data_IF_514835398481
#
_entry.id   IF_514835398481
#
_cell.length_a   1.000
_cell.length_b   1.000
_cell.length_c   1.000
_cell.angle_alpha   90.00
_cell.angle_beta   90.00
_cell.angle_gamma   90.00
#
_symmetry.space_group_name_H-M   'P 1'
#
loop_
_entity.id
_entity.type
_entity.pdbx_description
1 polymer ?
2 branched ?
3 water ?
#
# COMPACT_ATOMS: atom_id res chain seq x y z
N UNK A 25 35.54 5.90 3.90
CA UNK A 25 34.24 5.74 3.19
C UNK A 25 33.41 7.05 3.27
N UNK A 26 32.66 7.29 2.21
CA UNK A 26 31.49 8.18 2.27
C UNK A 26 30.42 7.39 3.05
N UNK A 27 29.87 7.99 4.11
CA UNK A 27 28.78 7.37 4.83
C UNK A 27 27.49 8.11 4.51
N UNK A 28 26.52 7.32 4.07
CA UNK A 28 25.19 7.82 3.82
C UNK A 28 24.22 7.33 4.89
N UNK A 29 23.13 8.07 5.06
CA UNK A 29 22.04 7.63 5.91
C UNK A 29 20.80 7.42 5.08
N UNK A 30 19.99 6.44 5.46
CA UNK A 30 18.79 6.06 4.72
C UNK A 30 17.65 5.77 5.69
N UNK A 31 16.51 6.40 5.48
CA UNK A 31 15.32 6.17 6.29
C UNK A 31 14.25 5.42 5.52
N UNK A 32 13.62 4.42 6.14
CA UNK A 32 12.53 3.69 5.52
C UNK A 32 11.70 3.08 6.64
N UNK A 33 10.47 2.74 6.31
CA UNK A 33 9.62 1.96 7.23
C UNK A 33 9.91 0.46 7.16
N UNK A 34 10.71 0.00 6.21
CA UNK A 34 10.88 -1.41 6.00
C UNK A 34 11.42 -2.12 7.24
N UNK A 35 10.75 -3.24 7.53
CA UNK A 35 11.14 -4.15 8.59
C UNK A 35 12.35 -4.97 8.19
N UNK A 36 12.92 -5.63 9.15
CA UNK A 36 14.11 -6.38 8.93
C UNK A 36 13.95 -7.50 7.85
N UNK A 37 12.72 -7.97 7.69
CA UNK A 37 12.24 -8.92 6.66
C UNK A 37 12.13 -8.36 5.26
N UNK A 38 11.98 -7.06 5.19
CA UNK A 38 11.57 -6.36 3.97
C UNK A 38 12.83 -5.79 3.28
N UNK A 39 12.68 -5.19 2.06
CA UNK A 39 13.88 -4.95 1.25
C UNK A 39 14.95 -4.05 1.82
N UNK A 40 14.59 -2.87 2.28
CA UNK A 40 15.63 -1.85 2.46
C UNK A 40 16.82 -2.28 3.30
N UNK A 41 16.61 -2.81 4.55
CA UNK A 41 17.80 -3.10 5.35
C UNK A 41 18.64 -4.22 4.78
N UNK A 42 18.00 -5.13 4.06
CA UNK A 42 18.75 -6.22 3.43
C UNK A 42 19.57 -5.76 2.23
N UNK A 43 18.96 -4.89 1.42
CA UNK A 43 19.69 -4.32 0.31
C UNK A 43 20.88 -3.51 0.84
N UNK A 44 20.70 -2.79 1.94
CA UNK A 44 21.78 -2.06 2.53
C UNK A 44 22.95 -2.97 2.96
N UNK A 45 22.62 -4.10 3.56
CA UNK A 45 23.70 -5.01 4.03
C UNK A 45 24.47 -5.52 2.81
N UNK A 46 23.74 -5.82 1.74
CA UNK A 46 24.39 -6.31 0.51
C UNK A 46 25.30 -5.20 -0.09
N UNK A 47 24.74 -4.01 -0.18
CA UNK A 47 25.50 -2.85 -0.69
C UNK A 47 26.76 -2.62 0.10
N UNK A 48 26.63 -2.64 1.43
CA UNK A 48 27.78 -2.37 2.27
C UNK A 48 28.91 -3.41 2.08
N UNK A 49 28.53 -4.63 1.76
CA UNK A 49 29.49 -5.74 1.54
C UNK A 49 30.29 -5.55 0.27
N UNK A 50 29.84 -4.65 -0.63
CA UNK A 50 30.61 -4.36 -1.84
C UNK A 50 31.98 -3.72 -1.55
N UNK A 51 32.08 -3.02 -0.45
CA UNK A 51 33.31 -2.30 -0.03
C UNK A 51 33.75 -1.34 -1.17
N UNK A 52 32.77 -0.59 -1.69
CA UNK A 52 32.99 0.29 -2.85
C UNK A 52 33.31 1.73 -2.50
N UNK A 53 33.62 1.96 -1.24
CA UNK A 53 33.96 3.30 -0.71
C UNK A 53 32.75 4.08 -0.21
N UNK A 54 31.57 3.43 -0.26
CA UNK A 54 30.35 4.00 0.31
C UNK A 54 29.74 3.02 1.30
N UNK A 55 29.33 3.54 2.48
CA UNK A 55 28.61 2.75 3.48
C UNK A 55 27.28 3.44 3.77
N UNK A 56 26.23 2.66 3.96
CA UNK A 56 24.91 3.18 4.33
C UNK A 56 24.56 2.77 5.75
N UNK A 57 24.10 3.75 6.54
CA UNK A 57 23.52 3.56 7.85
C UNK A 57 22.01 3.66 7.79
N UNK A 58 21.34 2.60 8.21
CA UNK A 58 19.87 2.54 8.18
C UNK A 58 19.22 3.05 9.45
N UNK A 59 18.10 3.73 9.29
CA UNK A 59 17.21 3.96 10.39
C UNK A 59 15.82 3.62 9.97
N UNK A 60 15.15 2.73 10.70
CA UNK A 60 13.73 2.44 10.50
C UNK A 60 12.90 3.54 11.09
N UNK A 61 12.02 4.10 10.30
CA UNK A 61 11.11 5.16 10.73
C UNK A 61 10.14 4.57 11.68
N UNK A 62 9.85 5.34 12.73
CA UNK A 62 8.97 4.99 13.85
C UNK A 62 7.83 5.93 13.96
N UNK A 63 6.79 5.54 14.67
CA UNK A 63 5.73 6.49 15.10
C UNK A 63 4.73 7.09 14.09
N UNK A 64 4.69 6.71 12.85
CA UNK A 64 3.53 7.21 12.00
C UNK A 64 3.34 8.76 11.92
N UNK A 65 4.40 9.55 11.91
CA UNK A 65 4.25 11.00 11.57
C UNK A 65 5.46 11.27 10.77
N UNK A 66 5.75 10.28 9.89
CA UNK A 66 6.85 10.24 8.95
C UNK A 66 6.96 11.47 8.10
N UNK A 67 5.84 11.91 7.57
CA UNK A 67 5.85 13.06 6.65
C UNK A 67 6.27 14.31 7.38
N UNK A 68 5.59 14.60 8.48
CA UNK A 68 5.90 15.82 9.26
C UNK A 68 7.33 15.76 9.82
N UNK A 69 7.73 14.62 10.37
CA UNK A 69 9.09 14.42 10.89
C UNK A 69 10.12 14.62 9.84
N UNK A 70 9.87 14.04 8.66
CA UNK A 70 10.89 14.13 7.63
C UNK A 70 10.98 15.53 7.07
N UNK A 71 9.85 16.24 6.93
CA UNK A 71 9.94 17.64 6.50
C UNK A 71 10.62 18.51 7.56
N UNK A 72 10.34 18.28 8.82
CA UNK A 72 11.00 19.03 9.88
C UNK A 72 12.51 18.75 9.88
N UNK A 73 12.89 17.47 9.67
CA UNK A 73 14.31 17.15 9.50
C UNK A 73 14.96 17.90 8.37
N UNK A 74 14.32 17.91 7.22
CA UNK A 74 14.81 18.64 6.10
C UNK A 74 15.00 20.15 6.43
N UNK A 75 13.99 20.72 7.07
CA UNK A 75 14.02 22.15 7.38
C UNK A 75 15.10 22.55 8.37
N UNK A 76 15.47 21.62 9.25
CA UNK A 76 16.46 21.89 10.29
C UNK A 76 17.86 21.45 10.03
N UNK A 77 18.05 20.73 8.93
CA UNK A 77 19.32 20.12 8.55
C UNK A 77 19.63 18.76 9.16
N UNK A 78 18.59 18.04 9.56
CA UNK A 78 18.69 16.67 10.11
C UNK A 78 18.22 15.55 9.16
N UNK A 79 17.91 15.89 7.92
CA UNK A 79 17.37 14.88 7.00
C UNK A 79 18.44 13.85 6.62
N UNK A 80 18.03 12.63 6.30
CA UNK A 80 18.98 11.64 5.82
C UNK A 80 19.42 12.00 4.38
N UNK A 81 20.28 11.20 3.82
CA UNK A 81 20.58 11.32 2.41
C UNK A 81 19.50 10.74 1.52
N UNK A 82 18.97 9.57 1.89
CA UNK A 82 17.96 8.85 1.11
C UNK A 82 16.78 8.52 1.97
N UNK A 83 15.58 8.60 1.39
CA UNK A 83 14.39 8.13 2.06
C UNK A 83 13.61 7.26 1.08
N UNK A 84 12.85 6.26 1.59
CA UNK A 84 11.81 5.58 0.87
C UNK A 84 10.52 6.17 1.31
N UNK A 85 9.93 7.03 0.49
CA UNK A 85 8.72 7.80 0.80
C UNK A 85 7.49 7.20 0.15
N UNK A 86 6.34 7.20 0.82
CA UNK A 86 5.14 6.64 0.27
C UNK A 86 4.79 7.47 -0.98
N UNK A 87 4.35 6.81 -2.06
CA UNK A 87 4.13 7.51 -3.29
C UNK A 87 3.21 8.73 -3.25
N UNK A 88 2.13 8.72 -2.47
CA UNK A 88 1.28 9.93 -2.45
C UNK A 88 1.87 11.13 -1.78
N UNK A 89 2.92 10.87 -1.00
CA UNK A 89 3.62 11.97 -0.30
C UNK A 89 4.74 12.60 -1.07
N UNK A 90 5.06 12.03 -2.21
CA UNK A 90 6.24 12.48 -2.95
C UNK A 90 6.11 13.93 -3.40
N UNK A 91 4.93 14.26 -3.93
CA UNK A 91 4.74 15.57 -4.51
C UNK A 91 4.90 16.67 -3.47
N UNK A 92 4.45 16.44 -2.24
CA UNK A 92 4.65 17.44 -1.21
C UNK A 92 6.11 17.83 -1.06
N UNK A 93 6.98 16.84 -0.96
CA UNK A 93 8.41 17.11 -0.81
C UNK A 93 9.01 17.70 -2.06
N UNK A 94 8.70 17.11 -3.22
CA UNK A 94 9.26 17.59 -4.49
C UNK A 94 8.89 19.05 -4.75
N UNK A 95 7.66 19.40 -4.47
CA UNK A 95 7.17 20.72 -4.75
C UNK A 95 7.76 21.80 -3.85
N UNK A 96 8.23 21.36 -2.70
CA UNK A 96 8.77 22.23 -1.70
C UNK A 96 10.30 22.34 -1.72
N UNK A 97 10.92 21.72 -2.72
CA UNK A 97 12.38 21.73 -2.87
C UNK A 97 13.15 20.79 -1.95
N UNK A 98 12.48 19.90 -1.24
CA UNK A 98 13.13 19.02 -0.25
C UNK A 98 13.90 17.90 -0.92
N UNK A 99 13.56 17.57 -2.15
CA UNK A 99 14.18 16.43 -2.85
C UNK A 99 15.11 16.91 -3.98
N UNK A 100 16.20 16.20 -4.17
CA UNK A 100 17.16 16.44 -5.22
C UNK A 100 16.56 16.11 -6.60
N UNK A 101 16.81 17.01 -7.55
CA UNK A 101 16.49 16.81 -8.93
C UNK A 101 17.42 15.78 -9.51
N UNK A 102 16.89 14.58 -9.78
CA UNK A 102 17.72 13.48 -10.30
C UNK A 102 17.54 13.23 -11.79
N UNK A 103 16.94 14.20 -12.49
CA UNK A 103 16.71 14.06 -13.92
C UNK A 103 17.99 13.71 -14.72
N UNK A 104 19.05 14.52 -14.51
CA UNK A 104 20.24 14.27 -15.25
C UNK A 104 20.94 12.98 -14.86
N UNK A 105 20.97 12.65 -13.57
CA UNK A 105 21.61 11.39 -13.17
C UNK A 105 20.85 10.20 -13.69
N UNK A 106 19.51 10.28 -13.74
CA UNK A 106 18.73 9.18 -14.36
C UNK A 106 19.07 9.04 -15.84
N UNK A 107 19.16 10.17 -16.53
CA UNK A 107 19.44 10.15 -17.96
C UNK A 107 20.76 9.48 -18.25
N UNK A 108 21.77 9.80 -17.41
CA UNK A 108 23.13 9.31 -17.60
C UNK A 108 23.20 7.79 -17.25
N UNK A 109 22.41 7.36 -16.27
CA UNK A 109 22.48 5.99 -15.81
C UNK A 109 21.88 5.01 -16.85
N UNK A 110 22.58 3.89 -17.06
CA UNK A 110 21.99 2.79 -17.82
C UNK A 110 21.25 1.81 -16.90
N UNK A 111 21.50 1.86 -15.59
CA UNK A 111 20.82 0.99 -14.64
C UNK A 111 19.39 1.47 -14.41
N UNK A 112 19.20 2.77 -14.32
CA UNK A 112 17.89 3.40 -14.12
C UNK A 112 17.51 4.10 -15.41
N UNK A 113 16.45 3.59 -16.04
CA UNK A 113 15.88 4.15 -17.25
C UNK A 113 14.42 4.40 -17.02
N UNK A 114 13.95 5.59 -17.35
CA UNK A 114 12.54 5.89 -17.11
C UNK A 114 11.60 4.99 -17.90
N UNK A 115 12.01 4.55 -19.07
CA UNK A 115 11.21 3.63 -19.91
C UNK A 115 10.99 2.28 -19.22
N UNK A 116 11.74 1.99 -18.14
CA UNK A 116 11.54 0.67 -17.49
C UNK A 116 10.32 0.70 -16.56
N UNK A 117 9.85 1.88 -16.18
CA UNK A 117 8.91 1.99 -15.11
C UNK A 117 7.47 2.07 -15.58
N UNK A 118 6.53 1.51 -14.81
CA UNK A 118 5.15 1.77 -15.04
C UNK A 118 4.84 3.24 -14.96
N UNK A 119 3.83 3.71 -15.74
CA UNK A 119 3.63 5.13 -15.81
C UNK A 119 3.15 5.80 -14.52
N UNK A 120 2.28 5.11 -13.75
CA UNK A 120 1.78 5.71 -12.51
C UNK A 120 2.90 5.90 -11.46
N UNK A 121 3.71 4.87 -11.25
CA UNK A 121 4.79 5.07 -10.30
C UNK A 121 5.75 6.17 -10.80
N UNK A 122 6.06 6.12 -12.11
CA UNK A 122 6.97 7.21 -12.63
C UNK A 122 6.38 8.59 -12.41
N UNK A 123 5.11 8.75 -12.77
CA UNK A 123 4.48 10.09 -12.60
C UNK A 123 4.58 10.54 -11.14
N UNK A 124 4.49 9.58 -10.18
CA UNK A 124 4.51 9.97 -8.77
C UNK A 124 5.82 10.61 -8.27
N UNK A 125 6.94 10.35 -8.97
CA UNK A 125 8.24 10.97 -8.62
C UNK A 125 8.51 12.25 -9.38
N UNK A 126 7.58 12.66 -10.20
CA UNK A 126 7.76 13.82 -11.08
C UNK A 126 7.17 15.08 -10.46
N UNK A 127 7.80 16.25 -10.74
CA UNK A 127 7.15 17.50 -10.35
C UNK A 127 7.71 18.57 -11.29
N UNK A 128 6.80 19.28 -11.98
CA UNK A 128 7.18 20.41 -12.82
C UNK A 128 8.22 19.97 -13.84
N UNK A 129 8.00 18.85 -14.50
CA UNK A 129 8.88 18.45 -15.62
C UNK A 129 10.29 18.08 -15.16
N UNK A 130 10.41 17.54 -13.95
CA UNK A 130 11.68 17.02 -13.45
C UNK A 130 11.40 15.76 -12.65
N UNK A 131 12.38 14.88 -12.61
CA UNK A 131 12.32 13.69 -11.73
C UNK A 131 12.93 13.97 -10.39
N UNK A 132 12.18 13.66 -9.33
CA UNK A 132 12.63 13.94 -7.96
C UNK A 132 12.70 12.62 -7.18
N UNK A 133 12.86 11.51 -7.88
CA UNK A 133 13.07 10.21 -7.21
C UNK A 133 13.05 9.10 -8.22
N UNK A 134 13.08 7.86 -7.74
CA UNK A 134 13.06 6.66 -8.54
C UNK A 134 12.07 5.70 -7.84
N UNK A 135 11.06 5.15 -8.50
CA UNK A 135 10.17 4.21 -7.82
C UNK A 135 10.90 3.08 -7.17
N UNK A 136 10.48 2.72 -5.95
CA UNK A 136 11.05 1.54 -5.27
C UNK A 136 10.29 0.26 -5.61
N UNK A 137 8.99 0.29 -5.49
CA UNK A 137 8.15 -0.87 -5.72
C UNK A 137 6.72 -0.37 -6.00
N UNK A 138 5.83 -1.28 -6.30
CA UNK A 138 4.41 -0.91 -6.53
C UNK A 138 3.50 -2.01 -5.96
N UNK A 139 2.27 -1.69 -5.61
CA UNK A 139 1.36 -2.71 -5.10
C UNK A 139 -0.06 -2.24 -5.22
N UNK A 140 -0.97 -3.12 -4.86
CA UNK A 140 -2.29 -2.71 -4.44
C UNK A 140 -2.82 -3.81 -3.53
N UNK A 141 -4.06 -3.71 -3.08
CA UNK A 141 -4.68 -4.66 -2.19
C UNK A 141 -5.59 -5.60 -2.90
N UNK A 142 -5.82 -6.79 -2.34
CA UNK A 142 -6.66 -7.82 -2.86
C UNK A 142 -7.28 -8.61 -1.68
N UNK A 143 -8.00 -9.67 -1.99
CA UNK A 143 -8.78 -10.40 -0.98
C UNK A 143 -8.19 -11.78 -0.79
N UNK A 144 -7.50 -11.95 0.37
CA UNK A 144 -7.03 -13.29 0.82
C UNK A 144 -8.22 -14.02 1.45
N UNK A 145 -8.23 -15.35 1.32
CA UNK A 145 -9.31 -16.13 1.92
C UNK A 145 -8.75 -17.47 2.39
N UNK A 146 -9.25 -17.91 3.56
CA UNK A 146 -8.85 -19.21 4.16
C UNK A 146 -9.75 -20.29 3.55
N UNK A 147 -9.16 -21.11 2.68
CA UNK A 147 -9.93 -22.11 1.98
C UNK A 147 -10.44 -23.22 2.88
N UNK A 148 -9.71 -23.50 3.96
CA UNK A 148 -10.16 -24.54 4.92
C UNK A 148 -11.42 -24.06 5.66
N UNK A 149 -11.44 -22.78 6.04
CA UNK A 149 -12.66 -22.24 6.68
C UNK A 149 -13.82 -22.13 5.68
N UNK A 150 -13.54 -21.81 4.43
CA UNK A 150 -14.60 -21.84 3.40
C UNK A 150 -15.23 -23.23 3.33
N UNK A 151 -14.37 -24.21 3.22
CA UNK A 151 -14.84 -25.59 3.10
C UNK A 151 -15.70 -25.98 4.32
N UNK A 152 -15.17 -25.70 5.52
CA UNK A 152 -15.91 -26.08 6.74
C UNK A 152 -17.26 -25.42 6.88
N UNK A 153 -17.41 -24.20 6.35
CA UNK A 153 -18.68 -23.48 6.33
C UNK A 153 -19.66 -23.99 5.32
N UNK A 154 -19.25 -24.91 4.45
CA UNK A 154 -20.08 -25.36 3.34
C UNK A 154 -19.97 -24.52 2.08
N UNK A 155 -19.03 -23.59 2.05
CA UNK A 155 -18.80 -22.77 0.90
C UNK A 155 -17.87 -23.47 -0.07
N UNK A 156 -17.75 -22.91 -1.26
CA UNK A 156 -16.92 -23.48 -2.32
C UNK A 156 -15.60 -22.72 -2.37
N UNK A 157 -14.54 -23.35 -1.87
CA UNK A 157 -13.25 -22.70 -1.81
C UNK A 157 -12.63 -22.37 -3.16
N UNK A 158 -13.19 -22.94 -4.24
CA UNK A 158 -12.76 -22.60 -5.55
C UNK A 158 -13.49 -21.39 -6.11
N UNK A 159 -14.47 -20.90 -5.37
CA UNK A 159 -15.35 -19.82 -5.84
C UNK A 159 -15.48 -18.74 -4.77
N UNK A 160 -14.43 -17.97 -4.59
CA UNK A 160 -14.54 -16.90 -3.59
C UNK A 160 -15.48 -15.80 -4.04
N UNK A 161 -15.92 -14.92 -3.15
CA UNK A 161 -16.88 -13.91 -3.53
C UNK A 161 -16.38 -12.99 -4.62
N UNK A 162 -17.34 -12.58 -5.47
CA UNK A 162 -17.08 -11.72 -6.64
C UNK A 162 -17.73 -10.35 -6.50
N UNK A 163 -18.75 -10.24 -5.66
CA UNK A 163 -19.51 -8.99 -5.48
C UNK A 163 -19.58 -8.63 -4.00
N UNK A 164 -19.88 -7.38 -3.73
CA UNK A 164 -20.02 -6.99 -2.31
C UNK A 164 -21.07 -7.79 -1.59
N UNK A 165 -22.24 -8.02 -2.19
CA UNK A 165 -23.26 -8.83 -1.58
C UNK A 165 -22.71 -10.20 -1.21
N UNK A 166 -22.02 -10.80 -2.15
CA UNK A 166 -21.43 -12.12 -1.90
C UNK A 166 -20.41 -12.08 -0.75
N UNK A 167 -19.59 -11.02 -0.75
CA UNK A 167 -18.59 -10.86 0.27
C UNK A 167 -19.21 -10.73 1.67
N UNK A 168 -20.22 -9.90 1.80
CA UNK A 168 -20.91 -9.74 3.06
C UNK A 168 -21.57 -11.03 3.47
N UNK A 169 -22.28 -11.71 2.59
CA UNK A 169 -22.91 -12.96 2.90
C UNK A 169 -21.90 -14.01 3.36
N UNK A 170 -20.79 -14.14 2.64
CA UNK A 170 -19.74 -15.06 3.03
C UNK A 170 -19.23 -14.67 4.45
N UNK A 171 -18.97 -13.39 4.66
CA UNK A 171 -18.51 -12.95 5.97
C UNK A 171 -19.47 -13.29 7.09
N UNK A 172 -20.77 -13.14 6.87
CA UNK A 172 -21.80 -13.56 7.86
C UNK A 172 -21.69 -15.02 8.14
N UNK A 173 -21.59 -15.85 7.11
CA UNK A 173 -21.42 -17.30 7.31
C UNK A 173 -20.17 -17.73 8.07
N UNK A 174 -19.10 -17.03 7.75
CA UNK A 174 -17.77 -17.37 8.31
C UNK A 174 -17.56 -16.80 9.69
N UNK A 175 -18.39 -15.87 10.14
CA UNK A 175 -18.23 -15.28 11.48
C UNK A 175 -18.76 -16.33 12.49
N UNK A 176 -17.85 -16.70 13.42
CA UNK A 176 -18.12 -17.82 14.36
C UNK A 176 -17.46 -17.45 15.68
N UNK A 177 -18.13 -16.65 16.50
CA UNK A 177 -17.54 -16.25 17.76
C UNK A 177 -17.17 -17.42 18.68
N UNK A 178 -17.87 -18.55 18.58
CA UNK A 178 -17.54 -19.67 19.43
C UNK A 178 -16.17 -20.24 19.17
N UNK A 179 -15.64 -19.95 17.99
CA UNK A 179 -14.33 -20.43 17.51
C UNK A 179 -13.39 -19.27 17.31
N UNK A 180 -13.76 -18.08 17.79
CA UNK A 180 -12.89 -16.91 17.71
C UNK A 180 -12.53 -16.51 16.28
N UNK A 181 -13.51 -16.62 15.39
CA UNK A 181 -13.30 -16.27 13.97
C UNK A 181 -14.22 -15.12 13.55
N UNK A 182 -13.59 -14.06 13.06
CA UNK A 182 -14.36 -13.05 12.30
C UNK A 182 -14.39 -13.43 10.83
N UNK A 183 -15.46 -13.05 10.14
CA UNK A 183 -15.51 -13.31 8.69
C UNK A 183 -14.48 -12.61 7.89
N UNK A 184 -14.07 -11.40 8.29
CA UNK A 184 -13.12 -10.63 7.50
C UNK A 184 -12.24 -9.77 8.38
N UNK A 185 -11.04 -9.47 7.92
CA UNK A 185 -10.16 -8.51 8.55
C UNK A 185 -9.80 -7.45 7.47
N UNK A 186 -9.65 -6.23 7.90
CA UNK A 186 -9.23 -5.11 7.05
C UNK A 186 -8.76 -3.99 7.93
N UNK A 187 -8.48 -2.79 7.42
CA UNK A 187 -8.15 -1.65 8.25
C UNK A 187 -8.91 -0.42 7.90
N UNK A 188 -9.47 0.23 8.91
CA UNK A 188 -10.10 1.50 8.79
C UNK A 188 -9.37 2.57 9.65
N UNK A 189 -8.07 2.33 9.92
CA UNK A 189 -7.30 3.16 10.84
C UNK A 189 -7.29 4.63 10.37
N UNK A 190 -7.33 5.57 11.29
CA UNK A 190 -7.29 7.02 11.04
C UNK A 190 -5.91 7.50 10.67
N UNK A 191 -5.42 7.01 9.52
CA UNK A 191 -4.18 7.41 8.91
C UNK A 191 -4.28 6.90 7.48
N UNK A 192 -3.13 6.84 6.81
CA UNK A 192 -3.16 6.43 5.41
C UNK A 192 -3.69 5.03 5.22
N UNK A 193 -3.54 4.17 6.21
CA UNK A 193 -4.05 2.80 6.14
C UNK A 193 -5.55 2.79 5.74
N UNK A 194 -6.34 3.57 6.47
CA UNK A 194 -7.78 3.62 6.25
C UNK A 194 -8.13 4.19 4.89
N UNK A 195 -7.45 5.29 4.51
CA UNK A 195 -7.70 5.88 3.17
C UNK A 195 -7.35 4.91 2.02
N UNK A 196 -6.22 4.22 2.17
CA UNK A 196 -5.75 3.30 1.14
C UNK A 196 -6.72 2.14 1.01
N UNK A 197 -7.28 1.71 2.15
CA UNK A 197 -8.21 0.58 2.17
C UNK A 197 -9.62 1.01 1.63
N UNK A 198 -10.01 2.26 1.88
CA UNK A 198 -11.36 2.68 1.56
C UNK A 198 -11.53 3.12 0.08
N UNK A 199 -10.47 3.81 -0.46
CA UNK A 199 -10.55 4.28 -1.82
C UNK A 199 -10.98 3.25 -2.84
N UNK A 200 -10.48 2.01 -2.80
CA UNK A 200 -10.97 1.04 -3.82
C UNK A 200 -12.48 0.88 -3.81
N UNK A 201 -13.10 0.83 -2.62
CA UNK A 201 -14.52 0.61 -2.51
C UNK A 201 -15.27 1.82 -3.11
N UNK A 202 -14.85 3.02 -2.75
CA UNK A 202 -15.46 4.24 -3.32
C UNK A 202 -15.28 4.33 -4.82
N UNK A 203 -14.08 4.00 -5.29
CA UNK A 203 -13.76 4.08 -6.72
C UNK A 203 -14.55 3.10 -7.52
N UNK A 204 -14.70 1.88 -7.05
CA UNK A 204 -15.46 0.87 -7.76
C UNK A 204 -16.92 1.31 -7.93
N UNK A 205 -17.42 2.04 -6.95
CA UNK A 205 -18.79 2.55 -6.98
C UNK A 205 -18.94 3.89 -7.68
N UNK A 206 -17.87 4.37 -8.31
CA UNK A 206 -17.95 5.59 -9.15
C UNK A 206 -17.42 6.85 -8.59
N UNK A 207 -16.94 6.82 -7.35
CA UNK A 207 -16.41 8.01 -6.72
C UNK A 207 -14.91 8.16 -6.95
N UNK A 208 -14.35 9.29 -6.58
CA UNK A 208 -12.90 9.48 -6.48
C UNK A 208 -12.59 10.34 -5.31
N UNK A 209 -11.32 10.49 -4.98
CA UNK A 209 -11.02 11.45 -3.89
C UNK A 209 -11.42 12.86 -4.18
N UNK A 210 -11.57 13.22 -5.46
CA UNK A 210 -12.05 14.56 -5.88
C UNK A 210 -13.57 14.74 -5.82
N UNK A 211 -14.25 13.64 -5.66
CA UNK A 211 -15.70 13.58 -5.55
C UNK A 211 -16.10 12.38 -4.69
N UNK A 212 -15.83 12.54 -3.39
CA UNK A 212 -15.90 11.40 -2.48
C UNK A 212 -17.27 11.18 -1.87
N UNK A 213 -18.23 12.03 -2.21
CA UNK A 213 -19.53 12.01 -1.61
C UNK A 213 -20.65 11.59 -2.56
N UNK A 214 -20.30 10.86 -3.60
CA UNK A 214 -21.34 10.35 -4.46
C UNK A 214 -22.21 9.30 -3.71
N UNK A 215 -23.37 8.98 -4.25
CA UNK A 215 -24.21 7.93 -3.70
C UNK A 215 -23.44 6.59 -3.62
N UNK A 216 -22.59 6.35 -4.57
CA UNK A 216 -21.81 5.11 -4.58
C UNK A 216 -20.79 5.09 -3.44
N UNK A 217 -20.18 6.20 -3.15
CA UNK A 217 -19.26 6.22 -1.98
C UNK A 217 -20.03 6.07 -0.69
N UNK A 218 -21.23 6.64 -0.61
CA UNK A 218 -22.06 6.42 0.57
C UNK A 218 -22.36 4.94 0.72
N UNK A 219 -22.73 4.25 -0.38
CA UNK A 219 -22.97 2.82 -0.33
C UNK A 219 -21.74 2.05 0.14
N UNK A 220 -20.57 2.44 -0.33
CA UNK A 220 -19.32 1.83 0.13
C UNK A 220 -19.16 1.94 1.62
N UNK A 221 -19.38 3.13 2.11
CA UNK A 221 -19.20 3.37 3.56
C UNK A 221 -20.30 2.69 4.38
N UNK A 222 -21.51 2.58 3.85
CA UNK A 222 -22.57 1.80 4.49
C UNK A 222 -22.21 0.32 4.56
N UNK A 223 -21.50 -0.15 3.56
CA UNK A 223 -21.09 -1.53 3.51
C UNK A 223 -20.04 -1.82 4.62
N UNK A 224 -19.07 -0.89 4.73
CA UNK A 224 -18.13 -0.98 5.88
C UNK A 224 -18.90 -0.95 7.20
N UNK A 225 -19.88 -0.08 7.33
CA UNK A 225 -20.71 -0.05 8.58
C UNK A 225 -21.34 -1.40 8.81
N UNK A 226 -21.85 -2.04 7.78
CA UNK A 226 -22.43 -3.37 7.95
C UNK A 226 -21.40 -4.33 8.56
N UNK A 227 -20.18 -4.34 8.01
CA UNK A 227 -19.15 -5.30 8.47
C UNK A 227 -18.89 -5.08 9.97
N UNK A 228 -18.85 -3.84 10.41
CA UNK A 228 -18.58 -3.60 11.83
C UNK A 228 -19.81 -3.79 12.71
N UNK A 229 -20.96 -3.24 12.25
CA UNK A 229 -22.19 -3.31 13.03
C UNK A 229 -22.62 -4.74 13.29
N UNK A 230 -22.48 -5.60 12.29
CA UNK A 230 -22.84 -6.98 12.41
C UNK A 230 -21.73 -7.87 13.00
N UNK A 231 -20.61 -7.23 13.39
CA UNK A 231 -19.54 -7.96 14.07
C UNK A 231 -18.87 -8.99 13.17
N UNK A 232 -18.87 -8.70 11.88
CA UNK A 232 -18.21 -9.52 10.89
C UNK A 232 -16.70 -9.26 10.79
N UNK A 233 -16.32 -8.09 11.29
CA UNK A 233 -14.91 -7.65 11.46
C UNK A 233 -14.74 -7.15 12.85
N UNK A 234 -13.54 -7.26 13.36
CA UNK A 234 -13.21 -6.85 14.72
C UNK A 234 -13.48 -5.38 14.92
N UNK A 235 -13.91 -4.94 16.13
CA UNK A 235 -13.91 -3.50 16.43
C UNK A 235 -12.54 -2.83 16.30
N UNK A 236 -11.49 -3.64 16.45
CA UNK A 236 -10.15 -3.10 16.35
C UNK A 236 -9.78 -2.64 14.90
N UNK A 237 -10.64 -2.95 13.92
CA UNK A 237 -10.47 -2.45 12.58
C UNK A 237 -10.36 -0.92 12.53
N UNK A 238 -11.00 -0.26 13.50
CA UNK A 238 -10.99 1.19 13.52
C UNK A 238 -9.63 1.78 13.87
N UNK A 239 -8.74 1.00 14.52
CA UNK A 239 -7.48 1.50 15.07
C UNK A 239 -6.27 0.65 14.68
N UNK A 240 -6.45 -0.37 13.88
CA UNK A 240 -5.40 -1.36 13.64
C UNK A 240 -4.89 -1.30 12.23
N UNK A 241 -3.58 -1.41 12.03
CA UNK A 241 -2.99 -1.40 10.72
C UNK A 241 -3.32 -2.59 9.90
N UNK A 242 -3.11 -2.47 8.56
CA UNK A 242 -3.31 -3.61 7.65
C UNK A 242 -2.45 -4.81 8.08
N UNK A 243 -1.18 -4.54 8.44
CA UNK A 243 -0.23 -5.61 8.84
C UNK A 243 -0.78 -6.33 10.09
N UNK A 244 -1.22 -5.58 11.08
CA UNK A 244 -1.67 -6.18 12.33
C UNK A 244 -3.04 -6.84 12.15
N UNK A 245 -3.88 -6.32 11.24
CA UNK A 245 -5.09 -7.02 10.91
C UNK A 245 -4.83 -8.36 10.25
N UNK A 246 -3.87 -8.36 9.31
CA UNK A 246 -3.58 -9.58 8.59
C UNK A 246 -2.92 -10.68 9.47
N UNK A 247 -2.24 -10.24 10.53
CA UNK A 247 -1.72 -11.21 11.50
C UNK A 247 -2.85 -12.06 12.10
N UNK A 248 -4.04 -11.47 12.22
CA UNK A 248 -5.18 -12.19 12.76
C UNK A 248 -5.69 -13.21 11.78
N UNK A 249 -5.65 -12.89 10.47
CA UNK A 249 -5.96 -13.86 9.44
C UNK A 249 -4.93 -15.01 9.49
N UNK A 250 -3.63 -14.67 9.57
CA UNK A 250 -2.60 -15.72 9.58
C UNK A 250 -2.77 -16.68 10.76
N UNK A 251 -3.31 -16.19 11.90
CA UNK A 251 -3.50 -17.02 13.09
C UNK A 251 -4.80 -17.81 13.03
N UNK A 252 -5.64 -17.62 12.02
CA UNK A 252 -6.92 -18.33 11.93
C UNK A 252 -8.09 -17.67 12.62
N UNK A 253 -7.93 -16.40 12.97
CA UNK A 253 -8.93 -15.64 13.69
C UNK A 253 -9.82 -14.72 12.79
N UNK A 254 -9.49 -14.70 11.47
CA UNK A 254 -10.29 -14.00 10.49
C UNK A 254 -10.29 -14.87 9.26
N UNK A 255 -11.46 -15.08 8.64
CA UNK A 255 -11.54 -16.03 7.51
C UNK A 255 -11.10 -15.46 6.15
N UNK A 256 -11.06 -14.12 6.11
CA UNK A 256 -10.68 -13.38 4.88
C UNK A 256 -9.89 -12.15 5.33
N UNK A 257 -9.05 -11.62 4.46
CA UNK A 257 -8.25 -10.41 4.77
C UNK A 257 -8.10 -9.59 3.52
N UNK A 258 -8.31 -8.30 3.65
CA UNK A 258 -7.96 -7.38 2.54
C UNK A 258 -6.61 -6.77 2.87
N UNK A 259 -5.61 -7.10 2.05
CA UNK A 259 -4.29 -6.54 2.25
C UNK A 259 -3.43 -6.70 0.97
N UNK A 260 -2.14 -6.42 1.08
CA UNK A 260 -1.30 -6.34 -0.07
C UNK A 260 -0.28 -7.47 -0.20
N UNK A 261 0.58 -7.41 -1.23
CA UNK A 261 1.53 -8.50 -1.47
C UNK A 261 2.64 -8.52 -0.39
N UNK A 262 2.78 -7.42 0.32
CA UNK A 262 3.72 -7.38 1.42
C UNK A 262 3.44 -8.39 2.53
N UNK A 263 2.25 -8.99 2.50
CA UNK A 263 1.85 -10.02 3.48
C UNK A 263 2.35 -11.40 3.13
N UNK A 264 2.71 -11.64 1.87
CA UNK A 264 2.86 -13.00 1.37
C UNK A 264 3.97 -13.80 2.11
N UNK A 265 5.15 -13.23 2.21
CA UNK A 265 6.26 -14.06 2.75
C UNK A 265 6.00 -14.43 4.22
N UNK A 266 5.45 -13.51 5.00
CA UNK A 266 5.09 -13.85 6.41
C UNK A 266 3.95 -14.87 6.44
N UNK A 267 2.96 -14.69 5.56
CA UNK A 267 1.80 -15.60 5.50
C UNK A 267 2.27 -17.02 5.19
N UNK A 268 3.22 -17.18 4.27
CA UNK A 268 3.72 -18.51 3.96
C UNK A 268 4.30 -19.22 5.19
N UNK A 269 4.93 -18.48 6.06
CA UNK A 269 5.49 -19.06 7.29
C UNK A 269 4.50 -19.27 8.41
N UNK A 270 3.54 -18.37 8.53
CA UNK A 270 2.62 -18.31 9.67
C UNK A 270 1.26 -18.89 9.53
N UNK A 271 0.69 -18.87 8.31
CA UNK A 271 -0.64 -19.37 8.11
C UNK A 271 -0.59 -20.87 7.95
N UNK A 272 -1.23 -21.55 8.86
CA UNK A 272 -1.21 -23.02 8.89
C UNK A 272 -2.48 -23.58 8.35
N UNK A 273 -2.86 -23.13 7.19
CA UNK A 273 -4.05 -23.51 6.47
C UNK A 273 -3.87 -23.24 4.94
N UNK A 274 -4.73 -23.82 4.13
CA UNK A 274 -4.73 -23.55 2.71
C UNK A 274 -5.46 -22.20 2.46
N UNK A 275 -4.89 -21.38 1.58
CA UNK A 275 -5.44 -20.06 1.31
C UNK A 275 -5.29 -19.71 -0.13
N UNK A 276 -6.14 -18.78 -0.57
CA UNK A 276 -6.05 -18.19 -1.90
C UNK A 276 -6.09 -16.68 -1.81
N UNK A 277 -5.99 -16.03 -2.97
CA UNK A 277 -6.15 -14.60 -3.11
C UNK A 277 -6.91 -14.33 -4.34
N UNK A 278 -7.93 -13.47 -4.27
CA UNK A 278 -8.71 -13.12 -5.45
C UNK A 278 -8.83 -11.58 -5.53
N UNK A 279 -9.36 -11.13 -6.67
CA UNK A 279 -9.54 -9.72 -6.88
C UNK A 279 -10.53 -9.14 -5.86
N UNK A 280 -10.43 -7.85 -5.58
CA UNK A 280 -11.41 -7.22 -4.68
C UNK A 280 -12.79 -7.36 -5.28
N UNK A 281 -13.79 -7.81 -4.53
CA UNK A 281 -15.16 -7.89 -5.05
C UNK A 281 -15.69 -6.52 -5.43
N UNK A 282 -16.59 -6.55 -6.45
CA UNK A 282 -17.12 -5.35 -7.07
C UNK A 282 -18.55 -5.16 -6.59
N UNK A 283 -19.08 -3.91 -6.72
CA UNK A 283 -20.36 -3.57 -6.04
C UNK A 283 -21.63 -4.20 -6.62
N UNK A 284 -21.62 -4.43 -7.87
CA UNK A 284 -22.84 -5.06 -8.47
C UNK A 284 -22.27 -5.96 -9.49
N UNK A 285 -23.12 -6.95 -10.01
CA UNK A 285 -22.46 -7.89 -10.87
C UNK A 285 -21.82 -7.19 -12.03
N UNK A 286 -20.61 -7.54 -12.32
CA UNK A 286 -19.93 -6.90 -13.47
C UNK A 286 -19.74 -5.43 -13.44
N UNK A 287 -19.74 -4.85 -12.28
CA UNK A 287 -19.24 -3.51 -12.10
C UNK A 287 -17.73 -3.54 -12.19
N UNK A 288 -17.13 -2.33 -12.41
CA UNK A 288 -15.74 -2.40 -12.67
C UNK A 288 -14.84 -2.59 -11.38
N UNK A 289 -13.70 -3.20 -11.61
CA UNK A 289 -12.57 -3.24 -10.70
C UNK A 289 -11.77 -1.87 -10.54
N UNK A 290 -11.36 -1.58 -9.31
CA UNK A 290 -10.52 -0.42 -9.10
C UNK A 290 -9.88 -0.50 -7.70
N UNK A 291 -8.76 0.19 -7.56
CA UNK A 291 -8.08 0.27 -6.23
C UNK A 291 -7.03 1.36 -6.25
N UNK A 292 -6.33 1.57 -5.15
CA UNK A 292 -5.32 2.62 -5.10
C UNK A 292 -3.95 2.05 -5.30
N UNK A 293 -3.10 2.79 -5.98
CA UNK A 293 -1.73 2.43 -6.29
C UNK A 293 -0.88 2.60 -5.04
N UNK A 294 -0.32 1.48 -4.61
CA UNK A 294 0.49 1.45 -3.40
C UNK A 294 1.97 1.52 -3.67
N UNK A 295 2.70 1.66 -2.57
CA UNK A 295 4.13 1.45 -2.41
C UNK A 295 4.96 2.73 -2.57
N UNK A 296 6.27 2.57 -2.41
CA UNK A 296 7.14 3.67 -2.05
C UNK A 296 8.07 4.00 -3.22
N UNK A 297 8.67 5.19 -3.10
CA UNK A 297 9.68 5.72 -4.01
C UNK A 297 10.98 6.03 -3.27
N UNK A 298 12.11 5.77 -3.89
CA UNK A 298 13.35 6.30 -3.41
C UNK A 298 13.45 7.80 -3.71
N UNK A 299 14.03 8.57 -2.81
CA UNK A 299 14.31 9.96 -3.02
C UNK A 299 15.59 10.31 -2.32
N UNK A 300 16.30 11.33 -2.81
CA UNK A 300 17.48 11.92 -2.20
C UNK A 300 17.11 13.31 -1.71
N UNK A 301 17.42 13.60 -0.45
CA UNK A 301 17.13 14.96 0.05
C UNK A 301 18.07 15.97 -0.60
N UNK A 302 17.53 17.17 -0.82
CA UNK A 302 18.17 18.11 -1.77
C UNK A 302 19.48 18.68 -1.31
N UNK A 303 19.73 18.68 0.00
CA UNK A 303 20.96 19.25 0.53
C UNK A 303 21.93 18.18 0.97
N UNK A 304 21.77 16.96 0.44
CA UNK A 304 22.79 15.95 0.70
C UNK A 304 24.20 16.44 0.29
N UNK A 305 25.18 16.04 1.10
CA UNK A 305 26.57 16.30 0.73
C UNK A 305 27.12 15.33 -0.26
N UNK A 306 26.35 14.25 -0.54
CA UNK A 306 26.83 13.16 -1.35
C UNK A 306 25.85 12.72 -2.43
N UNK A 307 25.51 13.66 -3.33
CA UNK A 307 24.50 13.30 -4.32
C UNK A 307 24.85 12.15 -5.24
N UNK A 308 26.09 12.12 -5.73
CA UNK A 308 26.47 11.01 -6.63
C UNK A 308 26.45 9.66 -5.94
N UNK A 309 26.97 9.61 -4.73
CA UNK A 309 27.00 8.35 -3.97
C UNK A 309 25.59 7.90 -3.56
N UNK A 310 24.74 8.85 -3.18
CA UNK A 310 23.36 8.51 -2.86
C UNK A 310 22.69 7.89 -4.12
N UNK A 311 22.96 8.47 -5.30
CA UNK A 311 22.34 7.98 -6.51
C UNK A 311 22.87 6.62 -6.88
N UNK A 312 24.19 6.44 -6.65
CA UNK A 312 24.77 5.09 -6.88
C UNK A 312 24.13 3.99 -5.98
N UNK A 313 23.79 4.39 -4.74
CA UNK A 313 23.07 3.44 -3.87
C UNK A 313 21.71 3.06 -4.50
N UNK A 314 20.99 4.09 -4.98
CA UNK A 314 19.73 3.83 -5.60
C UNK A 314 19.83 2.97 -6.87
N UNK A 315 20.88 3.21 -7.67
CA UNK A 315 21.17 2.34 -8.81
C UNK A 315 21.34 0.89 -8.36
N UNK A 316 22.08 0.69 -7.28
CA UNK A 316 22.29 -0.68 -6.74
C UNK A 316 20.92 -1.28 -6.35
N UNK A 317 20.09 -0.48 -5.62
CA UNK A 317 18.77 -1.02 -5.25
C UNK A 317 17.98 -1.42 -6.50
N UNK A 318 17.94 -0.56 -7.50
CA UNK A 318 17.21 -0.85 -8.72
C UNK A 318 17.74 -2.10 -9.45
N UNK A 319 19.03 -2.32 -9.37
CA UNK A 319 19.65 -3.49 -10.01
C UNK A 319 19.20 -4.81 -9.41
N UNK A 320 18.71 -4.71 -8.18
CA UNK A 320 18.14 -5.91 -7.46
C UNK A 320 16.63 -6.12 -7.59
N UNK A 321 15.97 -5.19 -8.31
CA UNK A 321 14.57 -5.30 -8.45
C UNK A 321 14.12 -6.65 -9.02
N UNK A 322 14.90 -7.21 -9.94
CA UNK A 322 14.63 -8.51 -10.51
C UNK A 322 14.45 -9.64 -9.52
N UNK A 323 15.01 -9.47 -8.33
CA UNK A 323 14.91 -10.51 -7.28
C UNK A 323 13.91 -10.15 -6.20
N UNK A 324 13.20 -9.05 -6.32
CA UNK A 324 12.39 -8.55 -5.20
C UNK A 324 11.28 -9.52 -4.84
N UNK A 325 10.54 -10.02 -5.83
CA UNK A 325 9.45 -10.93 -5.50
C UNK A 325 9.93 -12.21 -4.87
N UNK A 326 10.91 -12.85 -5.48
CA UNK A 326 11.39 -14.10 -4.96
C UNK A 326 11.94 -13.90 -3.54
N UNK A 327 12.63 -12.81 -3.27
CA UNK A 327 13.32 -12.67 -1.96
C UNK A 327 12.43 -12.04 -0.89
N UNK A 328 11.43 -11.21 -1.29
CA UNK A 328 10.66 -10.44 -0.31
C UNK A 328 9.18 -10.51 -0.55
N UNK A 329 8.74 -11.08 -1.64
CA UNK A 329 7.32 -11.09 -1.99
C UNK A 329 6.72 -9.73 -2.35
N UNK A 330 7.57 -8.76 -2.67
CA UNK A 330 7.11 -7.46 -3.13
C UNK A 330 7.32 -7.33 -4.62
N UNK A 331 6.66 -6.31 -5.20
CA UNK A 331 6.58 -6.21 -6.68
C UNK A 331 7.32 -5.00 -7.18
N UNK A 332 8.22 -5.18 -8.18
CA UNK A 332 8.87 -4.00 -8.75
C UNK A 332 7.88 -3.08 -9.42
N UNK A 333 8.29 -1.83 -9.54
CA UNK A 333 7.49 -0.83 -10.22
C UNK A 333 7.75 -0.71 -11.74
N UNK A 334 8.08 -1.83 -12.36
CA UNK A 334 8.72 -1.89 -13.65
C UNK A 334 8.09 -2.85 -14.60
N UNK A 335 7.85 -2.40 -15.83
CA UNK A 335 7.39 -3.24 -16.95
C UNK A 335 8.49 -4.00 -17.64
N UNK A 336 9.77 -3.62 -17.41
CA UNK A 336 10.85 -4.34 -18.08
C UNK A 336 11.20 -5.71 -17.52
N UNK A 337 10.76 -5.94 -16.28
CA UNK A 337 11.08 -7.16 -15.55
C UNK A 337 9.78 -7.81 -15.04
N UNK A 338 8.92 -8.31 -15.95
CA UNK A 338 7.73 -9.05 -15.49
C UNK A 338 8.18 -10.16 -14.51
N UNK A 339 7.34 -10.34 -13.49
CA UNK A 339 7.78 -11.16 -12.38
C UNK A 339 7.57 -12.67 -12.72
N UNK A 340 8.64 -13.47 -12.68
CA UNK A 340 8.51 -14.89 -12.92
C UNK A 340 7.92 -15.64 -11.75
N UNK A 341 7.37 -16.83 -12.00
CA UNK A 341 6.93 -17.66 -10.86
C UNK A 341 8.11 -18.02 -9.97
N UNK A 342 7.85 -18.20 -8.71
CA UNK A 342 8.82 -18.64 -7.70
C UNK A 342 8.99 -20.13 -7.62
N UNK A 343 7.94 -20.91 -7.97
CA UNK A 343 7.92 -22.32 -7.72
C UNK A 343 7.13 -22.71 -6.45
N UNK A 344 6.77 -21.76 -5.61
CA UNK A 344 5.87 -22.00 -4.54
C UNK A 344 4.46 -21.76 -5.01
N UNK A 345 3.61 -22.79 -4.93
CA UNK A 345 2.28 -22.70 -5.56
C UNK A 345 1.43 -21.64 -4.94
N UNK A 346 1.42 -21.50 -3.64
CA UNK A 346 0.55 -20.46 -2.99
C UNK A 346 1.03 -19.09 -3.36
N UNK A 347 2.35 -18.90 -3.36
CA UNK A 347 2.91 -17.61 -3.69
C UNK A 347 2.65 -17.21 -5.15
N UNK A 348 2.74 -18.20 -6.03
CA UNK A 348 2.58 -17.96 -7.44
C UNK A 348 1.13 -17.67 -7.81
N UNK A 349 0.18 -18.26 -7.08
CA UNK A 349 -1.20 -17.86 -7.25
C UNK A 349 -1.45 -16.48 -6.73
N UNK A 350 -0.84 -16.12 -5.61
CA UNK A 350 -0.92 -14.77 -5.11
C UNK A 350 -0.36 -13.76 -6.12
N UNK A 351 0.77 -14.12 -6.74
CA UNK A 351 1.38 -13.27 -7.73
C UNK A 351 0.37 -12.96 -8.87
N UNK A 352 -0.23 -14.02 -9.39
CA UNK A 352 -1.20 -13.85 -10.47
C UNK A 352 -2.32 -12.83 -10.11
N UNK A 353 -2.84 -12.99 -8.91
CA UNK A 353 -3.90 -12.12 -8.47
C UNK A 353 -3.47 -10.69 -8.30
N UNK A 354 -2.35 -10.48 -7.67
CA UNK A 354 -1.86 -9.10 -7.46
C UNK A 354 -1.49 -8.43 -8.77
N UNK A 355 -0.86 -9.16 -9.71
CA UNK A 355 -0.57 -8.59 -11.04
C UNK A 355 -1.83 -8.19 -11.75
N UNK A 356 -2.89 -8.97 -11.60
CA UNK A 356 -4.18 -8.62 -12.19
C UNK A 356 -4.81 -7.43 -11.53
N UNK A 357 -4.88 -7.40 -10.20
CA UNK A 357 -5.49 -6.27 -9.53
C UNK A 357 -4.73 -4.97 -9.80
N UNK A 358 -3.41 -5.07 -9.93
CA UNK A 358 -2.57 -3.92 -10.18
C UNK A 358 -2.97 -3.18 -11.47
N UNK A 359 -3.51 -3.91 -12.42
CA UNK A 359 -3.94 -3.30 -13.70
C UNK A 359 -5.03 -2.31 -13.54
N UNK A 360 -5.73 -2.31 -12.41
CA UNK A 360 -6.81 -1.39 -12.13
C UNK A 360 -6.49 -0.34 -11.08
N UNK A 361 -5.24 -0.31 -10.64
CA UNK A 361 -4.89 0.67 -9.59
C UNK A 361 -4.89 2.10 -10.12
N UNK A 362 -5.22 3.07 -9.29
CA UNK A 362 -5.25 4.48 -9.64
C UNK A 362 -4.43 5.27 -8.65
N UNK A 363 -3.74 6.30 -9.10
CA UNK A 363 -2.91 7.07 -8.19
C UNK A 363 -3.66 7.96 -7.26
N UNK A 364 -3.15 8.09 -6.03
CA UNK A 364 -3.61 9.08 -5.10
C UNK A 364 -2.88 10.35 -5.47
N UNK A 365 -3.57 11.27 -6.11
CA UNK A 365 -2.91 12.51 -6.59
C UNK A 365 -2.51 12.38 -8.05
N UNK A 366 -1.46 13.08 -8.48
CA UNK A 366 -0.50 13.91 -7.72
C UNK A 366 -1.14 15.06 -6.94
N UNK A 367 -0.77 15.20 -5.66
CA UNK A 367 -1.18 16.39 -4.90
C UNK A 367 -0.17 16.74 -3.82
N UNK A 368 0.40 17.95 -3.84
CA UNK A 368 1.21 18.39 -2.71
C UNK A 368 0.47 18.48 -1.39
N UNK A 369 -0.85 18.36 -1.40
CA UNK A 369 -1.62 18.44 -0.20
C UNK A 369 -2.28 17.11 0.15
N UNK A 370 -1.70 16.02 -0.32
CA UNK A 370 -2.31 14.71 -0.05
C UNK A 370 -2.67 14.47 1.40
N UNK A 371 -1.76 14.79 2.35
CA UNK A 371 -2.16 14.52 3.76
C UNK A 371 -3.44 15.13 4.21
N UNK A 372 -3.73 16.34 3.76
CA UNK A 372 -5.01 17.00 4.13
C UNK A 372 -6.18 16.34 3.46
N UNK A 373 -6.02 15.91 2.21
CA UNK A 373 -7.07 15.16 1.51
C UNK A 373 -7.36 13.85 2.24
N UNK A 374 -6.28 13.14 2.56
CA UNK A 374 -6.42 11.88 3.22
C UNK A 374 -7.04 12.01 4.62
N UNK A 375 -6.65 13.07 5.34
CA UNK A 375 -7.24 13.29 6.66
C UNK A 375 -8.73 13.48 6.57
N UNK A 376 -9.19 14.20 5.57
CA UNK A 376 -10.64 14.41 5.39
C UNK A 376 -11.34 13.05 5.21
N UNK A 377 -10.73 12.17 4.40
CA UNK A 377 -11.31 10.86 4.18
C UNK A 377 -11.28 10.02 5.46
N UNK A 378 -10.14 10.03 6.17
CA UNK A 378 -10.03 9.32 7.46
C UNK A 378 -11.13 9.71 8.45
N UNK A 379 -11.38 11.01 8.52
CA UNK A 379 -12.34 11.54 9.49
C UNK A 379 -13.76 11.10 9.09
N UNK A 380 -14.07 11.05 7.80
CA UNK A 380 -15.36 10.58 7.34
C UNK A 380 -15.55 9.11 7.74
N UNK A 381 -14.53 8.29 7.49
CA UNK A 381 -14.61 6.89 7.86
C UNK A 381 -14.86 6.72 9.34
N UNK A 382 -14.08 7.41 10.19
CA UNK A 382 -14.23 7.32 11.63
C UNK A 382 -15.58 7.84 12.09
N UNK A 383 -16.03 8.97 11.52
CA UNK A 383 -17.32 9.48 11.87
C UNK A 383 -18.47 8.56 11.62
N UNK A 384 -18.48 7.97 10.43
CA UNK A 384 -19.55 6.99 10.10
C UNK A 384 -19.42 5.71 10.89
N UNK A 385 -18.24 5.15 10.98
CA UNK A 385 -18.13 3.79 11.61
C UNK A 385 -18.42 3.85 13.13
N UNK A 386 -18.10 4.99 13.76
CA UNK A 386 -18.41 5.22 15.17
C UNK A 386 -19.85 5.58 15.46
N UNK A 387 -20.65 5.85 14.41
CA UNK A 387 -22.05 6.24 14.53
C UNK A 387 -22.23 7.73 14.88
N UNK A 388 -21.12 8.48 14.89
CA UNK A 388 -21.19 9.87 15.19
C UNK A 388 -21.84 10.72 14.10
N UNK A 389 -21.68 10.31 12.85
CA UNK A 389 -22.24 10.99 11.73
C UNK A 389 -22.83 9.92 10.79
N UNK A 390 -23.85 10.31 10.03
CA UNK A 390 -24.31 9.40 8.99
C UNK A 390 -23.22 9.29 7.89
N UNK A 391 -23.21 8.15 7.15
CA UNK A 391 -22.26 8.07 6.04
C UNK A 391 -22.37 9.26 5.06
N UNK A 392 -23.58 9.65 4.72
CA UNK A 392 -23.80 10.79 3.87
C UNK A 392 -23.24 12.08 4.44
N UNK A 393 -23.55 12.39 5.70
CA UNK A 393 -23.05 13.61 6.29
C UNK A 393 -21.54 13.58 6.37
N UNK A 394 -21.00 12.43 6.74
CA UNK A 394 -19.53 12.28 6.91
C UNK A 394 -18.80 12.54 5.57
N UNK A 395 -19.32 11.96 4.50
CA UNK A 395 -18.67 12.14 3.23
C UNK A 395 -18.93 13.54 2.60
N UNK A 396 -20.07 14.12 2.86
CA UNK A 396 -20.34 15.47 2.42
C UNK A 396 -19.33 16.39 3.09
N UNK A 397 -19.11 16.19 4.39
CA UNK A 397 -18.12 16.99 5.11
C UNK A 397 -16.73 16.83 4.48
N UNK A 398 -16.30 15.61 4.24
CA UNK A 398 -15.03 15.40 3.59
C UNK A 398 -14.91 16.08 2.24
N UNK A 399 -15.96 15.98 1.42
CA UNK A 399 -15.89 16.54 0.10
C UNK A 399 -15.73 18.07 0.18
N UNK A 400 -16.40 18.71 1.14
CA UNK A 400 -16.26 20.16 1.27
C UNK A 400 -14.82 20.51 1.64
N UNK A 401 -14.22 19.78 2.59
CA UNK A 401 -12.82 20.00 2.97
C UNK A 401 -11.89 19.80 1.79
N UNK A 402 -12.11 18.77 1.03
CA UNK A 402 -11.23 18.44 -0.10
C UNK A 402 -11.31 19.51 -1.19
N UNK A 403 -12.50 20.03 -1.44
CA UNK A 403 -12.68 21.14 -2.38
C UNK A 403 -11.74 22.28 -2.03
N UNK A 404 -11.62 22.59 -0.73
CA UNK A 404 -10.80 23.68 -0.31
C UNK A 404 -9.34 23.42 -0.43
N UNK A 405 -8.94 22.22 -0.08
CA UNK A 405 -7.50 21.89 -0.02
C UNK A 405 -6.92 21.49 -1.36
N UNK A 406 -7.73 20.81 -2.18
CA UNK A 406 -7.25 20.20 -3.42
C UNK A 406 -7.36 21.19 -4.56
X LIG B 1 1.10 0.16 2.11
X LIG B 1 1.29 0.82 0.76
X LIG B 1 1.26 2.35 0.89
X LIG B 1 -0.06 2.74 1.57
X LIG B 1 -0.03 2.08 2.94
X LIG B 1 -1.24 2.50 3.79
X LIG B 1 2.50 0.35 0.20
X LIG B 1 1.36 2.94 -0.41
X LIG B 1 -0.16 4.18 1.63
X LIG B 1 -0.07 0.67 2.78
X LIG B 1 -1.04 2.05 5.15
X LIG B 2 1.47 -1.16 4.53
X LIG B 2 2.67 -0.64 3.78
X LIG B 2 3.44 -1.77 3.10
X LIG B 2 4.58 -2.11 3.98
X LIG B 2 4.67 -0.90 4.90
X LIG B 2 6.02 -0.19 4.68
X LIG B 2 1.00 -0.08 5.39
X LIG B 2 2.25 0.42 2.91
X LIG B 2 3.84 -1.36 1.82
X LIG B 2 4.26 -3.27 4.83
X LIG B 2 3.60 0.00 4.61
X LIG B 2 7.11 -1.09 5.01
X LIG C 1 1.10 0.15 2.12
X LIG C 1 1.28 0.82 0.77
X LIG C 1 1.26 2.35 0.89
X LIG C 1 -0.06 2.74 1.57
X LIG C 1 -0.03 2.08 2.94
X LIG C 1 -1.24 2.50 3.79
X LIG C 1 2.50 0.35 0.20
X LIG C 1 1.36 2.94 -0.41
X LIG C 1 -0.16 4.18 1.63
X LIG C 1 -0.07 0.67 2.78
X LIG C 1 -1.04 2.05 5.15
X LIG C 2 1.48 -1.11 4.61
X LIG C 2 2.66 -0.62 3.81
X LIG C 2 3.41 -1.77 3.11
X LIG C 2 4.59 -1.99 3.93
X LIG C 2 4.64 -0.93 4.93
X LIG C 2 6.01 -0.31 4.70
X LIG C 2 1.89 -2.26 5.41
X LIG C 2 2.25 0.43 2.91
X LIG C 2 3.82 -1.37 1.82
X LIG C 2 5.78 -2.64 3.76
X LIG C 2 3.63 0.01 4.60
X LIG C 2 5.94 1.10 4.76
X LIG D 1 -21.78 -17.43 -4.45
X LIG D 1 -22.89 -17.41 -5.50
X LIG D 1 -22.43 -18.16 -6.75
X LIG D 1 -21.13 -17.62 -7.24
X LIG D 1 -20.10 -17.53 -6.11
X LIG D 1 -18.81 -16.82 -6.52
X LIG D 1 -24.12 -17.97 -5.03
X LIG D 1 -23.44 -18.03 -7.78
X LIG D 1 -20.61 -18.40 -8.33
X LIG D 1 -20.67 -16.80 -5.04
X LIG D 1 -19.10 -15.62 -7.19
X LIG D 2 -22.71 -19.34 -2.15
X LIG D 2 -21.34 -19.07 -2.71
X LIG D 2 -20.34 -20.24 -2.53
X LIG D 2 -19.03 -19.50 -2.66
X LIG D 2 -19.36 -18.19 -1.90
X LIG D 2 -18.61 -16.97 -2.39
X LIG D 2 -22.68 -19.50 -0.75
X LIG D 2 -21.45 -18.74 -4.11
X LIG D 2 -20.49 -21.20 -3.55
X LIG D 2 -17.95 -20.18 -2.08
X LIG D 2 -20.77 -17.95 -2.04
X LIG D 2 -18.92 -15.84 -1.62
#
# INVERSE_FOLDING_TARGET
MHHHHHHSSGVDLGTENLYFQSMEDVTLTLWSLDRDIQPAPNLIKEFNALNNGIKIEYRQLQFDDVVSESMRAYSTGNAPDIIAIDNPNHAMFASRGAFLDVTDMIAKSDVIKTENYFPGPLKSVTWDGKYFGVPKATNTIALYYNKDLFKAAGLDAAKPPQTWDELVDAARKLTNPAKNVYGISFSAKANEEGTFQFLPWAQMAGATYKNINTDGAVKALETWKTLLDEKLASPDTLTRSQWDSTATFNAGNAAMAISGPWEIDRMLKDAKFDWGVTLLPVPTPDAPRSSAMGDYNWAIFSKTKHPAEAFKAIEFFASKDKDMFKNFGQLPARSDIPVPPTGNALKDEALKTFVEQLKYAQPRGPSPEWPKISKAIQDAIQGALSGQMTPKAALDQAAEKIKLVDG
GLC C1 C2 C3 C4 C5 C6 O2 O3 O4 O5 O6
FRU C1 C2 C3 C4 C5 C6 O1 O2 O3 O4 O5 O6
GLC C1 C2 C3 C4 C5 C6 O2 O3 O4 O5 O6
FRU C1 C2 C3 C4 C5 C6 O1 O2 O3 O4 O5 O6
GLC C1 C2 C3 C4 C5 C6 O2 O3 O4 O5 O6
FRU C1 C2 C3 C4 C5 C6 O1 O2 O3 O4 O5 O6
#
